data_IF_524157670688
#
_entry.id   IF_524157670688
#
_cell.length_a   1.000
_cell.length_b   1.000
_cell.length_c   1.000
_cell.angle_alpha   90.00
_cell.angle_beta   90.00
_cell.angle_gamma   90.00
#
_symmetry.space_group_name_H-M   'P 1'
#
loop_
_entity.id
_entity.type
_entity.pdbx_description
1 polymer ?
#
# COMPACT_ATOMS: atom_id res chain seq x y z
N UNK A 1 5.12 -5.36 -22.19
CA UNK A 1 4.51 -4.15 -21.35
C UNK A 1 3.14 -4.49 -21.38
N UNK A 2 2.34 -5.91 -21.61
CA UNK A 2 1.01 -6.50 -21.23
C UNK A 2 0.60 -6.62 -19.78
N UNK A 3 1.21 -7.23 -18.87
CA UNK A 3 1.27 -8.20 -18.02
C UNK A 3 0.73 -6.77 -16.70
N UNK A 4 1.65 -5.78 -16.61
CA UNK A 4 1.04 -4.76 -15.74
C UNK A 4 -0.29 -4.53 -16.06
N UNK A 5 -0.81 -3.82 -17.29
CA UNK A 5 -2.41 -3.40 -17.67
C UNK A 5 -3.26 -4.87 -17.49
N UNK A 6 -2.66 -5.85 -17.74
CA UNK A 6 -3.84 -6.95 -17.21
C UNK A 6 -3.94 -6.71 -15.74
N UNK A 7 -2.99 -7.03 -14.24
CA UNK A 7 -2.91 -6.67 -13.22
C UNK A 7 -3.93 -5.80 -12.74
N UNK A 8 -4.00 -4.77 -13.46
CA UNK A 8 -4.05 -3.16 -13.20
C UNK A 8 -6.22 -3.32 -13.40
N UNK A 9 -6.11 -4.05 -14.41
CA UNK A 9 -7.37 -4.23 -14.82
C UNK A 9 -8.44 -5.21 -14.17
N UNK A 10 -7.69 -6.43 -13.57
CA UNK A 10 -7.97 -7.30 -12.80
C UNK A 10 -8.30 -6.74 -11.48
N UNK A 11 -7.07 -5.94 -10.89
CA UNK A 11 -7.69 -5.51 -9.46
C UNK A 11 -8.68 -4.44 -9.62
N UNK A 12 -8.99 -3.61 -10.60
CA UNK A 12 -10.31 -2.74 -11.17
C UNK A 12 -11.19 -3.56 -10.86
N UNK A 13 -11.45 -4.44 -12.03
CA UNK A 13 -12.49 -5.51 -12.11
C UNK A 13 -13.10 -6.36 -10.36
N UNK A 14 -11.71 -6.26 -9.39
CA UNK A 14 -12.03 -7.13 -8.43
C UNK A 14 -12.54 -5.98 -7.27
N UNK A 15 -12.04 -4.92 -7.12
CA UNK A 15 -12.38 -4.04 -6.20
C UNK A 15 -13.70 -4.01 -4.99
N UNK A 16 -14.81 -4.82 -5.93
CA UNK A 16 -16.05 -4.01 -5.23
C UNK A 16 -16.41 -5.96 -5.00
N UNK A 17 -15.88 -7.14 -4.72
CA UNK A 17 -15.61 -8.21 -4.82
C UNK A 17 -15.51 -8.89 -2.84
N UNK A 18 -16.21 -10.19 -2.59
CA UNK A 18 -16.24 -10.78 -1.41
C UNK A 18 -14.51 -11.31 -1.10
N UNK A 19 -13.52 -11.03 -2.18
CA UNK A 19 -12.41 -11.73 -2.44
C UNK A 19 -11.30 -10.29 -1.34
N UNK A 20 -10.50 -11.16 -0.25
CA UNK A 20 -9.69 -10.57 0.06
C UNK A 20 -8.12 -10.20 -0.29
N UNK A 21 -7.78 -9.57 -0.89
CA UNK A 21 -6.02 -8.93 -1.54
C UNK A 21 -4.95 -8.76 -0.32
N UNK A 22 -4.11 -9.70 -0.44
CA UNK A 22 -2.73 -8.98 -0.02
C UNK A 22 -1.80 -8.45 -0.88
N UNK A 23 -0.97 -7.61 -0.60
CA UNK A 23 -0.40 -6.99 -1.55
C UNK A 23 1.09 -6.25 -0.91
N UNK A 24 2.54 -6.53 -1.43
CA UNK A 24 3.17 -6.29 -0.90
C UNK A 24 3.78 -5.51 -1.85
N UNK A 25 4.12 -4.28 -1.70
CA UNK A 25 4.60 -3.00 -2.68
C UNK A 25 5.15 -1.93 -2.62
N UNK A 26 6.01 -1.38 -2.87
CA UNK A 26 6.43 -0.13 -3.00
C UNK A 26 5.67 0.85 -3.43
N UNK A 27 5.34 1.16 -4.31
CA UNK A 27 4.44 2.17 -5.12
C UNK A 27 3.09 2.37 -3.77
N UNK A 28 3.11 3.71 -3.46
CA UNK A 28 2.03 4.53 -2.68
C UNK A 28 0.69 4.87 -3.51
N UNK A 29 1.31 5.12 -4.73
CA UNK A 29 0.10 5.25 -5.37
C UNK A 29 -0.82 4.21 -5.62
N UNK A 30 -0.09 2.95 -5.75
CA UNK A 30 -1.20 1.78 -6.11
C UNK A 30 -1.72 1.53 -4.60
N UNK A 31 -1.11 1.45 -3.48
CA UNK A 31 -1.37 1.21 -2.16
C UNK A 31 -2.90 2.15 -1.77
N UNK A 32 -2.93 3.31 -2.44
CA UNK A 32 -3.82 4.55 -2.17
C UNK A 32 -5.02 4.20 -2.91
N UNK A 33 -5.08 3.65 -4.40
CA UNK A 33 -5.97 3.47 -5.17
C UNK A 33 -6.89 2.02 -5.24
N UNK A 34 -6.10 1.29 -4.21
CA UNK A 34 -6.61 -0.05 -4.32
C UNK A 34 -6.68 -1.01 -3.15
N UNK A 35 -6.02 -0.73 -2.01
CA UNK A 35 -6.65 -0.75 -0.50
C UNK A 35 -7.09 0.10 0.37
N UNK A 36 -7.86 -0.99 1.19
CA UNK A 36 -8.57 -0.29 2.31
C UNK A 36 -7.89 -0.38 3.33
N UNK A 37 -6.66 -1.13 3.67
CA UNK A 37 -6.33 -1.08 4.92
C UNK A 37 -4.80 -1.52 4.57
N UNK A 38 -4.11 -0.58 5.42
CA UNK A 38 -2.46 -0.87 5.19
C UNK A 38 -1.56 -1.59 6.53
N UNK A 39 -0.58 -1.81 6.15
CA UNK A 39 0.25 -2.95 7.02
C UNK A 39 2.00 -2.30 6.85
N UNK A 40 2.46 -1.31 7.87
CA UNK A 40 3.84 -0.95 7.34
C UNK A 40 4.38 -2.04 8.62
N UNK A 41 5.60 -2.39 7.84
CA UNK A 41 6.71 -3.34 8.46
C UNK A 41 8.09 -1.98 8.29
N UNK A 42 8.73 -2.55 9.44
CA UNK A 42 10.31 -1.84 9.59
C UNK A 42 10.70 -2.83 10.10
N UNK A 43 12.05 -3.18 9.85
CA UNK A 43 12.88 -4.15 10.49
C UNK A 43 12.46 -5.48 10.97
N UNK A 44 11.15 -6.29 10.23
CA UNK A 44 10.81 -6.77 10.93
C UNK A 44 9.71 -6.83 12.31
N UNK A 45 9.45 -5.78 12.56
CA UNK A 45 8.57 -5.29 13.47
C UNK A 45 7.19 -4.30 12.36
N UNK A 46 6.03 -4.77 13.31
CA UNK A 46 5.52 -3.98 12.89
C UNK A 46 5.09 -2.75 13.55
N UNK A 47 5.16 -1.36 12.75
CA UNK A 47 5.27 0.12 13.21
C UNK A 47 3.60 0.65 13.30
N UNK A 48 2.90 -0.02 11.61
CA UNK A 48 1.37 0.55 12.63
C UNK A 48 0.80 -0.12 11.47
N UNK A 49 -0.74 -0.67 11.81
CA UNK A 49 -1.84 -0.85 10.88
C UNK A 49 -3.25 -0.01 11.06
N UNK A 50 -3.48 -0.25 10.04
CA UNK A 50 -4.82 0.22 10.13
C UNK A 50 -5.19 1.23 8.67
N UNK A 51 -6.20 2.07 8.80
CA UNK A 51 -6.45 3.29 7.48
C UNK A 51 -5.36 3.35 6.70
N UNK A 52 -5.36 3.17 5.38
CA UNK A 52 -4.56 3.50 4.02
C UNK A 52 -3.93 5.21 4.58
N UNK A 53 -4.69 6.05 4.80
CA UNK A 53 -4.61 7.22 5.06
C UNK A 53 -3.73 7.78 6.44
N UNK A 54 -3.75 7.28 7.17
CA UNK A 54 -3.28 7.26 8.54
C UNK A 54 -1.37 6.62 8.40
N UNK A 55 -2.00 5.41 7.91
CA UNK A 55 -0.94 4.75 7.92
C UNK A 55 0.28 5.43 6.54
N UNK A 56 -0.17 5.79 5.77
CA UNK A 56 1.06 6.66 4.65
C UNK A 56 1.29 7.41 5.18
N UNK A 57 0.29 8.68 5.53
CA UNK A 57 1.17 9.75 6.45
C UNK A 57 2.06 9.74 7.23
N UNK A 58 2.41 8.84 7.99
CA UNK A 58 2.98 8.20 9.44
C UNK A 58 4.65 7.72 8.08
N UNK A 59 4.05 7.16 7.38
CA UNK A 59 5.02 6.22 6.89
C UNK A 59 6.02 7.46 5.94
N UNK A 60 4.93 8.28 5.03
CA UNK A 60 5.82 9.41 4.39
C UNK A 60 6.23 10.45 5.22
N UNK A 61 6.37 10.65 6.69
CA UNK A 61 6.80 11.20 7.55
C UNK A 61 8.21 10.48 7.99
N UNK A 62 8.17 9.52 8.33
CA UNK A 62 9.54 8.67 9.12
C UNK A 62 10.19 8.67 7.39
N UNK A 63 10.35 8.30 6.08
CA UNK A 63 11.11 8.83 4.93
C UNK A 63 11.77 9.91 5.16
N UNK A 64 11.13 10.96 5.08
CA UNK A 64 11.94 11.81 5.23
C UNK A 64 12.49 12.48 5.94
N UNK A 65 12.17 12.57 7.53
CA UNK A 65 13.01 12.26 8.53
C UNK A 65 14.57 11.72 8.59
N UNK A 66 14.18 10.62 8.08
CA UNK A 66 15.58 9.91 7.50
C UNK A 66 16.46 10.28 6.44
N UNK A 67 15.95 10.98 6.13
CA UNK A 67 16.75 11.88 4.96
C UNK A 67 17.23 13.08 5.11
N UNK A 68 17.00 13.88 6.14
CA UNK A 68 17.54 15.12 7.07
C UNK A 68 18.04 15.09 7.80
N UNK A 69 19.03 14.01 8.35
CA UNK A 69 19.73 13.46 9.02
C UNK A 69 21.17 13.12 7.99
#
# INVERSE_FOLDING_TARGET
>A
KSFRHKCDAYFESNKHTDKTFIIATHSLDFVKKFCDKALWLSRGNQVAFGDIHQVLDDYEKQGSLLCAE
#
